data_IF_539484560423
#
_entry.id   IF_539484560423
#
_cell.length_a   1.000
_cell.length_b   1.000
_cell.length_c   1.000
_cell.angle_alpha   90.00
_cell.angle_beta   90.00
_cell.angle_gamma   90.00
#
_symmetry.space_group_name_H-M   'P 1'
#
loop_
_entity.id
_entity.type
_entity.pdbx_description
1 polymer ?
#
# COMPACT_ATOMS: atom_id res chain seq x y z
N UNK A 1 5.56 -0.91 11.89
CA UNK A 1 6.53 0.24 11.61
C UNK A 1 6.56 0.91 10.60
N UNK A 2 6.50 1.95 10.34
CA UNK A 2 6.63 2.95 9.18
C UNK A 2 7.54 4.22 10.03
N UNK A 3 8.88 4.35 9.54
CA UNK A 3 9.69 5.39 9.91
C UNK A 3 9.76 6.38 8.70
N UNK A 4 9.19 7.38 8.34
CA UNK A 4 9.58 8.13 7.94
C UNK A 4 11.31 8.46 7.25
N UNK A 5 12.07 8.66 8.92
CA UNK A 5 13.13 8.80 8.26
C UNK A 5 13.82 7.62 7.60
N UNK A 6 13.13 6.72 7.05
CA UNK A 6 13.92 5.05 6.34
C UNK A 6 12.91 4.96 5.52
N UNK A 7 12.41 5.46 4.56
CA UNK A 7 11.83 5.48 3.05
C UNK A 7 11.82 4.45 2.52
N UNK A 8 13.33 3.82 2.83
CA UNK A 8 13.39 2.35 1.96
C UNK A 8 13.27 1.36 2.42
N UNK A 9 12.46 1.43 3.50
CA UNK A 9 11.96 0.04 4.32
C UNK A 9 10.37 0.15 5.39
N UNK A 10 9.91 -0.76 5.81
CA UNK A 10 9.02 -0.63 6.56
C UNK A 10 9.17 -2.15 7.42
N UNK A 11 8.88 -2.05 8.97
CA UNK A 11 9.02 -3.58 9.48
C UNK A 11 7.55 -4.01 9.94
N UNK A 12 7.38 -5.10 9.42
CA UNK A 12 6.12 -5.32 9.36
C UNK A 12 6.27 -6.62 10.47
N UNK A 13 6.15 -7.52 11.36
CA UNK A 13 6.36 -8.22 12.24
C UNK A 13 7.08 -8.52 12.79
N UNK A 14 7.89 -7.48 13.31
CA UNK A 14 9.40 -8.11 13.26
C UNK A 14 10.51 -7.81 12.33
N UNK A 15 10.11 -8.30 10.88
CA UNK A 15 10.29 -8.19 9.82
C UNK A 15 11.05 -7.22 8.71
N UNK A 16 11.97 -7.02 8.35
CA UNK A 16 12.07 -5.81 7.57
C UNK A 16 11.75 -6.23 5.58
N UNK A 17 10.74 -5.10 5.27
CA UNK A 17 10.55 -5.23 3.91
C UNK A 17 10.89 -3.94 3.47
N UNK A 18 11.71 -4.47 2.00
CA UNK A 18 12.01 -2.90 1.22
C UNK A 18 10.93 -2.56 0.32
N UNK A 19 10.89 -1.22 0.38
CA UNK A 19 10.21 -0.41 -1.02
C UNK A 19 10.82 0.31 -1.18
N UNK A 20 10.24 0.46 -2.32
CA UNK A 20 10.82 2.19 -3.06
C UNK A 20 9.86 3.84 -2.39
N UNK A 21 10.50 4.44 -2.28
CA UNK A 21 9.79 5.52 -2.49
C UNK A 21 8.78 5.91 -2.84
N UNK A 22 7.88 5.66 -3.62
CA UNK A 22 6.70 5.66 -3.95
C UNK A 22 5.87 4.90 -3.06
N UNK A 23 6.10 3.38 -3.04
CA UNK A 23 5.40 2.46 -2.17
C UNK A 23 5.53 2.75 -0.74
N UNK A 24 6.28 3.20 -0.46
CA UNK A 24 6.67 3.47 1.46
C UNK A 24 5.77 5.09 1.28
N UNK A 25 5.43 6.01 0.47
CA UNK A 25 4.19 6.97 0.38
C UNK A 25 3.42 6.50 0.45
N UNK A 26 2.78 5.63 -0.60
CA UNK A 26 1.65 5.01 -0.28
C UNK A 26 0.87 4.21 0.55
N UNK A 27 2.01 3.13 1.44
CA UNK A 27 1.66 2.50 2.50
C UNK A 27 1.64 3.62 3.44
N UNK A 28 2.47 4.64 3.75
CA UNK A 28 2.09 5.80 4.77
C UNK A 28 0.93 6.42 5.01
N UNK A 29 0.60 7.05 3.60
CA UNK A 29 -0.66 7.57 3.63
C UNK A 29 -2.03 6.36 4.20
N UNK A 30 -2.40 4.87 3.22
CA UNK A 30 -2.62 4.25 3.87
C UNK A 30 -2.91 4.44 5.45
N UNK A 31 -1.81 3.93 6.02
CA UNK A 31 -1.42 3.71 7.52
C UNK A 31 -2.02 5.19 8.18
N UNK A 32 -1.67 6.44 7.62
CA UNK A 32 -2.58 7.38 8.04
C UNK A 32 -3.87 7.44 8.39
N UNK A 33 -4.03 6.53 7.26
CA UNK A 33 -5.97 6.65 7.21
C UNK A 33 -6.63 5.37 7.20
N UNK A 34 -5.89 4.41 7.79
CA UNK A 34 -6.30 3.19 8.31
C UNK A 34 -7.90 2.83 8.57
N UNK A 35 -8.87 4.10 9.03
CA UNK A 35 -10.04 3.74 9.52
C UNK A 35 -11.06 4.56 8.20
N UNK A 36 -10.60 5.55 7.40
CA UNK A 36 -10.70 5.98 6.47
C UNK A 36 -10.74 5.47 4.85
N UNK A 37 -12.41 5.32 4.50
CA UNK A 37 -12.40 4.88 2.89
C UNK A 37 -11.36 5.81 2.29
N UNK A 38 -10.37 5.54 1.77
CA UNK A 38 -9.90 6.57 0.42
C UNK A 38 -10.24 5.94 -0.88
N UNK A 39 -10.55 6.91 -1.79
CA UNK A 39 -11.06 6.52 -2.92
C UNK A 39 -9.56 6.22 -3.27
N UNK A 40 -9.65 5.77 -4.95
CA UNK A 40 -8.31 6.35 -6.18
C UNK A 40 -7.66 7.33 -6.24
N UNK A 41 -9.03 8.48 -6.33
CA UNK A 41 -8.39 9.88 -6.80
C UNK A 41 -7.96 10.84 -6.12
N UNK A 42 -8.83 10.47 -4.78
CA UNK A 42 -7.86 10.68 -3.48
C UNK A 42 -6.73 10.56 -3.26
N UNK A 43 -6.38 8.72 -3.26
CA UNK A 43 -5.15 8.90 -3.25
C UNK A 43 -4.06 8.74 -4.32
N UNK A 44 -4.27 9.53 -5.27
CA UNK A 44 -3.81 10.05 -6.61
C UNK A 44 -3.58 11.78 -6.32
N UNK A 45 -4.35 12.36 -5.85
CA UNK A 45 -4.45 13.79 -4.92
C UNK A 45 -3.64 14.15 -3.93
N UNK A 46 -3.49 12.67 -2.96
CA UNK A 46 -2.57 13.16 -2.10
C UNK A 46 -1.21 12.86 -2.27
N UNK A 47 -0.57 11.45 -3.31
CA UNK A 47 0.38 11.57 -3.32
C UNK A 47 1.39 12.04 -4.77
N UNK A 48 0.57 12.13 -5.67
CA UNK A 48 0.65 12.78 -7.14
C UNK A 48 0.00 14.14 -7.42
N UNK A 49 0.25 14.60 -6.62
CA UNK A 49 -0.47 16.51 -7.43
C UNK A 49 0.58 16.35 -8.18
N UNK A 50 0.07 16.80 -9.56
CA UNK A 50 0.39 17.19 -11.19
C UNK A 50 0.88 16.00 -11.65
N UNK A 51 0.26 14.86 -11.51
CA UNK A 51 1.16 13.56 -12.86
C UNK A 51 -0.89 12.96 -13.34
N UNK A 52 -1.37 13.55 -14.37
CA UNK A 52 -2.24 13.39 -14.70
C UNK A 52 -2.47 12.09 -15.68
N UNK A 53 -1.33 11.57 -16.01
CA UNK A 53 -1.82 10.79 -17.33
C UNK A 53 -1.31 8.96 -17.51
N UNK A 54 -1.20 8.87 -16.17
CA UNK A 54 -1.55 7.08 -16.31
C UNK A 54 -1.58 6.35 -14.59
N UNK A 55 -2.35 6.87 -13.49
CA UNK A 55 -2.03 6.48 -12.66
C UNK A 55 -3.26 5.83 -11.71
N UNK A 56 -4.00 5.24 -12.62
CA UNK A 56 -4.77 4.02 -11.70
C UNK A 56 -4.20 2.84 -11.63
N UNK A 57 -3.67 2.00 -12.43
CA UNK A 57 -3.51 1.22 -12.93
C UNK A 57 -2.09 0.84 -11.71
N UNK A 58 -1.14 2.02 -12.14
CA UNK A 58 0.02 2.16 -10.99
C UNK A 58 -0.43 1.97 -9.91
N UNK A 59 -0.81 2.26 -9.21
CA UNK A 59 -1.32 2.53 -7.64
C UNK A 59 -2.12 0.87 -7.16
N UNK A 60 -2.69 0.65 -7.97
CA UNK A 60 -3.13 -1.00 -7.56
C UNK A 60 -2.29 -1.95 -7.88
N UNK A 61 -1.04 -2.05 -8.84
CA UNK A 61 -0.16 -2.91 -9.28
C UNK A 61 0.84 -2.02 -7.76
N UNK A 62 1.24 -1.53 -7.07
CA UNK A 62 2.46 -0.81 -6.70
C UNK A 62 1.67 -1.46 -5.08
N UNK A 63 0.15 -1.74 -5.04
CA UNK A 63 -0.25 -2.02 -3.80
C UNK A 63 -0.33 -3.44 -3.46
N UNK A 64 -0.35 -4.32 -4.54
CA UNK A 64 -0.74 -5.58 -5.32
C UNK A 64 0.82 -6.01 -5.05
N UNK A 65 2.27 -5.25 -5.44
CA UNK A 65 3.19 -5.69 -5.58
C UNK A 65 3.73 -5.46 -3.73
N UNK A 66 3.51 -4.38 -3.31
CA UNK A 66 3.84 -4.37 -1.59
C UNK A 66 3.15 -5.85 -0.96
N UNK A 67 1.64 -6.22 -1.15
CA UNK A 67 0.83 -7.67 -0.64
C UNK A 67 2.04 -8.40 -1.24
N UNK A 68 1.93 -8.72 -2.20
CA UNK A 68 2.99 -9.85 -2.45
C UNK A 68 4.58 -9.89 -1.70
N UNK A 69 4.98 -8.86 -1.48
CA UNK A 69 6.26 -8.76 -0.74
C UNK A 69 5.89 -9.36 0.77
N UNK A 70 5.57 -8.67 1.20
CA UNK A 70 4.24 -8.90 2.89
C UNK A 70 4.43 -10.40 2.90
N UNK A 71 3.27 -10.96 2.18
CA UNK A 71 2.79 -12.23 1.75
C UNK A 71 3.62 -13.68 1.80
N UNK A 72 4.98 -13.09 0.96
CA UNK A 72 6.07 -13.78 0.87
C UNK A 72 7.04 -14.06 1.85
N UNK A 73 7.25 -12.84 2.78
CA UNK A 73 7.84 -13.07 3.92
C UNK A 73 7.27 -13.41 4.88
N UNK A 74 5.81 -13.34 5.80
CA UNK A 74 5.23 -14.20 6.42
C UNK A 74 4.76 -15.36 6.46
N UNK A 75 4.78 -16.06 5.08
CA UNK A 75 4.31 -17.24 4.57
C UNK A 75 3.11 -16.99 3.97
N UNK A 76 2.47 -17.77 2.65
CA UNK A 76 1.57 -18.22 2.07
C UNK A 76 0.23 -19.01 2.41
N UNK A 77 -0.22 -18.35 4.11
CA UNK A 77 -1.13 -19.52 4.57
C UNK A 77 -2.53 -18.52 4.30
N UNK A 78 -3.66 -19.04 4.05
CA UNK A 78 -4.76 -18.49 3.90
C UNK A 78 -5.19 -16.97 5.21
N UNK A 79 -4.80 -17.38 6.58
CA UNK A 79 -5.12 -16.31 7.59
C UNK A 79 -3.92 -15.58 7.19
N UNK A 80 -2.78 -15.38 6.64
CA UNK A 80 -2.17 -14.24 5.92
C UNK A 80 -2.58 -13.81 4.79
N UNK A 81 -2.73 -14.31 3.73
CA UNK A 81 -3.83 -13.42 2.92
C UNK A 81 -4.85 -12.69 3.55
N UNK A 82 -5.86 -12.98 4.45
CA UNK A 82 -6.53 -12.05 4.70
C UNK A 82 -6.52 -10.82 5.50
N UNK A 83 -5.44 -10.86 6.28
CA UNK A 83 -4.20 -10.20 7.17
C UNK A 83 -3.75 -9.42 6.55
N UNK A 84 -3.45 -9.71 5.03
CA UNK A 84 -2.72 -8.92 4.12
C UNK A 84 -3.59 -8.00 3.57
N UNK A 85 -4.82 -9.00 3.17
CA UNK A 85 -5.98 -7.79 2.98
C UNK A 85 -6.67 -7.06 3.19
N UNK A 86 -6.65 -7.06 4.58
CA UNK A 86 -7.14 -5.72 5.59
C UNK A 86 -6.45 -4.51 5.88
N UNK A 87 -5.04 -4.70 6.25
CA UNK A 87 -3.72 -3.71 6.19
C UNK A 87 -4.11 -2.61 5.21
N UNK A 88 -4.79 -2.72 3.83
CA UNK A 88 -4.86 -2.11 2.96
C UNK A 88 -6.16 -1.70 2.22
N UNK A 89 -7.22 -1.57 3.53
CA UNK A 89 -8.49 -1.28 2.80
C UNK A 89 -8.56 -0.12 1.49
N UNK A 90 -8.56 -0.50 -0.01
CA UNK A 90 -8.58 0.61 -0.38
C UNK A 90 -9.76 0.04 -1.65
N UNK A 91 -10.85 0.16 -1.69
CA UNK A 91 -12.15 -0.13 -2.11
C UNK A 91 -12.04 -0.12 -3.66
N UNK A 92 -11.46 -1.15 -4.33
CA UNK A 92 -11.97 -1.50 -5.85
C UNK A 92 -12.89 -0.71 -6.20
N UNK A 93 -12.94 0.70 -7.27
CA UNK A 93 -14.05 0.71 -7.80
C UNK A 93 -14.49 -0.17 -8.93
N UNK A 94 -15.10 -1.42 -8.94
CA UNK A 94 -15.52 -1.94 -9.58
C UNK A 94 -16.57 -1.21 -10.44
N UNK A 95 -16.12 -1.93 -11.76
CA UNK A 95 -16.67 -0.94 -13.35
C UNK A 95 -18.39 -0.95 -12.50
N UNK A 96 -18.88 -0.08 -13.13
CA UNK A 96 -19.84 0.05 -14.21
C UNK A 96 -19.86 -0.44 -15.29
#
# INVERSE_FOLDING_TARGET
EIDQRRPDRIIFEGKKIEVTATQFSLIHLLAQHHEQLMSYDELLDELWKYEEDAIHNRVSFHISKVRRSILKLIGESKTNKEKVKNIFVVVPKRGV
#
